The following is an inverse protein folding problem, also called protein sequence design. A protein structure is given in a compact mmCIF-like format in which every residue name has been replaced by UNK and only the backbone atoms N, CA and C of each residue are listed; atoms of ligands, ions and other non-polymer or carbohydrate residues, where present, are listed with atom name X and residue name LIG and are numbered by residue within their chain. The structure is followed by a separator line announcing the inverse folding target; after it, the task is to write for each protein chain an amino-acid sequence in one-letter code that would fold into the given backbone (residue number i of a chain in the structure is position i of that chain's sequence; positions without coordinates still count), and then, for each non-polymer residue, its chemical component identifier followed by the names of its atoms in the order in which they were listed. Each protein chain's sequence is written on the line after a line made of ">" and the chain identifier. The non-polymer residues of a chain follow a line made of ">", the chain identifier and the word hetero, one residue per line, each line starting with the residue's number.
data_IF_846656051919
#
_entry.id   IF_846656051919
#
_cell.length_a   1.000
_cell.length_b   1.000
_cell.length_c   1.000
_cell.angle_alpha   90.00
_cell.angle_beta   90.00
_cell.angle_gamma   90.00
#
_symmetry.space_group_name_H-M   'P 1'
#
loop_
_entity.id
_entity.type
_entity.pdbx_description
1 polymer ?
#
# COMPACT_ATOMS: atom_id res chain seq x y z
N UNK A 1 10.94 18.49 19.10
CA UNK A 1 11.32 17.55 18.51
C UNK A 1 10.27 16.53 18.68
N UNK A 2 10.58 16.43 20.44
CA UNK A 2 9.71 15.17 21.05
C UNK A 2 8.48 15.15 21.28
N UNK A 3 8.09 16.17 21.56
CA UNK A 3 6.40 16.94 21.46
C UNK A 3 5.88 16.73 20.16
N UNK A 4 6.26 16.78 19.36
CA UNK A 4 5.46 16.26 17.59
C UNK A 4 5.92 14.99 17.53
N UNK A 5 6.15 14.10 18.02
CA UNK A 5 6.29 12.47 18.23
C UNK A 5 5.07 12.18 19.01
N UNK A 6 4.99 12.43 20.12
CA UNK A 6 3.67 12.42 21.20
C UNK A 6 3.05 12.60 20.54
N UNK A 7 2.11 13.49 20.23
CA UNK A 7 0.89 14.19 19.63
C UNK A 7 0.74 13.20 18.26
N UNK A 8 1.45 12.92 17.60
CA UNK A 8 1.10 11.86 16.22
C UNK A 8 0.81 10.58 17.04
N UNK A 9 1.64 9.96 18.05
CA UNK A 9 0.72 8.84 18.34
C UNK A 9 -0.48 8.81 19.28
N UNK A 10 -0.70 9.79 19.90
CA UNK A 10 -2.12 9.99 21.03
C UNK A 10 -2.86 10.19 19.66
N UNK A 11 -2.88 11.03 18.71
CA UNK A 11 -3.57 10.65 17.85
C UNK A 11 -4.36 9.66 16.93
N UNK A 12 -3.28 8.83 16.89
CA UNK A 12 -3.96 7.48 15.94
C UNK A 12 -4.33 6.84 17.25
N UNK A 13 -4.15 6.70 18.34
CA UNK A 13 -4.84 5.78 19.26
C UNK A 13 -6.30 6.24 19.81
N UNK A 14 -6.89 7.23 19.23
CA UNK A 14 -8.20 7.72 18.96
C UNK A 14 -8.76 7.46 17.46
N UNK A 15 -8.13 6.90 16.72
CA UNK A 15 -8.37 6.60 15.33
C UNK A 15 -9.45 5.40 15.00
N UNK A 16 -10.30 5.19 14.73
CA UNK A 16 -11.42 4.46 14.86
C UNK A 16 -12.04 4.28 13.53
N UNK A 17 -12.00 4.62 12.69
CA UNK A 17 -12.52 4.87 11.17
C UNK A 17 -11.31 5.10 10.49
N UNK A 18 -11.71 4.85 9.27
CA UNK A 18 -10.85 4.54 7.93
C UNK A 18 -10.49 6.15 7.13
N UNK A 19 -12.18 6.71 7.25
CA UNK A 19 -11.88 8.05 6.58
C UNK A 19 -10.86 8.39 7.24
N UNK A 20 -10.94 8.89 8.88
CA UNK A 20 -10.30 9.91 9.16
C UNK A 20 -8.44 9.49 9.06
N UNK A 21 -8.31 8.16 9.68
CA UNK A 21 -7.00 7.26 9.47
C UNK A 21 -6.60 8.10 7.66
N UNK A 22 -7.01 7.86 6.82
CA UNK A 22 -7.02 8.59 5.53
C UNK A 22 -6.46 9.83 4.96
N UNK A 23 -7.25 10.24 5.71
CA UNK A 23 -6.85 11.86 5.67
C UNK A 23 -6.06 12.71 7.01
N UNK A 24 -5.48 12.14 7.47
CA UNK A 24 -4.11 12.37 8.40
C UNK A 24 -3.34 13.05 7.40
N UNK A 25 -2.32 13.86 7.76
CA UNK A 25 -1.37 14.66 7.19
C UNK A 25 -0.29 15.29 7.90
N UNK A 26 0.12 14.89 8.87
CA UNK A 26 1.05 15.72 9.92
C UNK A 26 2.19 16.47 9.06
N UNK A 27 2.51 17.22 9.20
CA UNK A 27 3.62 18.01 8.16
C UNK A 27 4.60 17.28 8.48
N UNK A 28 4.97 17.12 9.77
CA UNK A 28 6.50 16.53 10.46
C UNK A 28 6.61 15.36 9.63
N UNK A 29 5.76 14.49 9.36
CA UNK A 29 6.11 13.46 8.04
C UNK A 29 7.17 13.65 6.87
N UNK A 30 6.85 15.18 6.26
CA UNK A 30 7.56 15.12 5.37
C UNK A 30 8.59 16.08 4.96
N UNK A 31 9.54 15.43 6.31
CA UNK A 31 10.71 16.39 6.64
C UNK A 31 11.66 15.03 6.96
N UNK A 32 11.63 14.32 6.98
CA UNK A 32 12.68 12.90 7.01
C UNK A 32 12.67 11.89 6.41
N UNK A 33 12.63 11.42 5.17
CA UNK A 33 12.12 9.84 4.53
C UNK A 33 12.72 9.07 5.40
N UNK A 34 14.50 8.97 5.74
CA UNK A 34 14.67 7.64 6.16
C UNK A 34 13.86 7.64 8.00
N UNK A 35 13.43 8.45 8.52
CA UNK A 35 12.85 8.59 9.48
C UNK A 35 11.55 8.44 9.87
N UNK A 36 10.67 8.78 8.78
CA UNK A 36 9.69 8.29 8.14
C UNK A 36 9.66 6.72 7.63
N UNK A 37 10.43 6.22 6.86
CA UNK A 37 10.59 5.31 6.90
C UNK A 37 10.91 3.95 7.54
N UNK A 38 11.45 4.12 9.11
CA UNK A 38 11.51 3.12 10.24
C UNK A 38 10.45 3.65 10.80
N UNK A 39 9.59 5.00 10.89
CA UNK A 39 8.10 5.05 11.25
C UNK A 39 7.09 4.18 10.70
N UNK A 40 6.81 4.17 9.42
CA UNK A 40 5.93 3.28 8.44
C UNK A 40 6.27 1.39 8.84
N UNK A 41 7.95 1.13 8.76
CA UNK A 41 7.83 0.27 9.43
C UNK A 41 7.32 -0.68 11.04
N UNK A 42 7.61 0.26 11.80
CA UNK A 42 7.11 0.52 13.03
C UNK A 42 5.27 0.20 13.30
N UNK A 43 4.51 1.10 12.64
CA UNK A 43 3.48 1.21 12.28
C UNK A 43 2.43 -0.40 11.53
N UNK A 44 3.43 -0.67 10.65
CA UNK A 44 3.21 -2.06 9.91
C UNK A 44 2.90 -3.10 11.00
N UNK A 45 4.03 -2.89 11.90
CA UNK A 45 4.20 -3.85 12.78
C UNK A 45 3.29 -4.01 14.08
N UNK A 46 2.47 -2.55 14.02
CA UNK A 46 2.17 -2.68 15.34
C UNK A 46 0.56 -3.97 15.97
N UNK A 47 0.22 -4.51 14.68
CA UNK A 47 -0.97 -5.63 14.70
C UNK A 47 -1.93 -4.78 14.79
N UNK A 48 -2.11 -3.03 14.67
CA UNK A 48 -2.91 -2.47 14.95
C UNK A 48 -3.68 -1.77 13.57
N UNK A 49 -5.24 -2.63 13.38
CA UNK A 49 -5.90 -2.12 11.95
C UNK A 49 -5.79 -0.96 11.54
N UNK A 50 -6.09 0.03 12.32
CA UNK A 50 -5.71 1.52 11.76
C UNK A 50 -4.27 2.13 11.57
N UNK A 51 -3.37 2.11 12.74
CA UNK A 51 -2.24 1.83 13.14
C UNK A 51 -1.08 1.44 11.23
N UNK A 52 -1.66 0.09 11.30
CA UNK A 52 -1.20 -0.74 9.40
C UNK A 52 -1.66 0.23 8.63
N UNK A 53 -3.08 0.39 8.35
CA UNK A 53 -4.12 1.32 7.89
C UNK A 53 -3.06 2.49 7.13
N UNK A 54 -2.66 3.18 8.40
CA UNK A 54 -1.78 4.63 8.07
C UNK A 54 -0.78 4.15 8.02
N UNK A 55 0.50 3.63 7.75
CA UNK A 55 1.37 3.28 7.74
C UNK A 55 1.69 2.70 6.12
N UNK A 56 0.88 2.02 5.50
CA UNK A 56 0.26 1.72 4.43
C UNK A 56 -0.14 2.66 3.35
N UNK A 57 -0.94 4.02 4.22
CA UNK A 57 -1.50 5.08 3.34
C UNK A 57 -0.33 6.32 3.34
N UNK A 58 0.48 6.23 4.36
CA UNK A 58 1.64 6.85 4.08
C UNK A 58 2.76 6.60 3.39
N UNK A 59 2.92 5.56 3.06
CA UNK A 59 4.55 4.48 2.08
C UNK A 59 3.53 5.46 1.14
N UNK A 60 2.29 4.64 0.43
CA UNK A 60 2.09 5.39 -0.70
C UNK A 60 1.80 6.91 -0.90
N UNK A 61 1.64 7.65 0.23
CA UNK A 61 1.95 9.02 -0.05
C UNK A 61 3.44 9.75 -0.61
N UNK A 62 4.64 9.16 0.22
CA UNK A 62 5.01 9.65 0.55
C UNK A 62 6.50 9.03 -0.33
N UNK A 63 6.47 7.73 -0.71
CA UNK A 63 7.17 7.07 -1.37
C UNK A 63 7.03 6.23 -2.76
N UNK A 64 5.65 6.54 -3.31
CA UNK A 64 5.14 5.89 -4.32
C UNK A 64 4.49 6.92 -5.21
N UNK A 65 4.09 8.50 -4.84
CA UNK A 65 3.16 9.43 -5.20
C UNK A 65 3.25 9.81 -6.77
N UNK A 66 2.51 9.73 -7.30
CA UNK A 66 2.46 10.78 -8.54
C UNK A 66 3.22 11.53 -9.28
N UNK A 67 4.82 11.52 -9.11
CA UNK A 67 6.17 12.46 -9.54
C UNK A 67 5.96 13.49 -8.46
N UNK A 68 4.89 13.30 -7.25
CA UNK A 68 5.03 14.08 -6.29
C UNK A 68 5.44 13.39 -4.97
N UNK A 69 5.76 11.89 -4.80
CA UNK A 69 6.59 11.64 -3.65
C UNK A 69 7.30 12.51 -2.97
N UNK A 70 7.70 12.66 -1.78
CA UNK A 70 8.24 13.22 -1.04
C UNK A 70 9.78 12.98 -1.20
N UNK A 71 10.42 11.65 -1.20
CA UNK A 71 11.25 10.70 -1.05
C UNK A 71 11.22 9.69 -2.31
N UNK A 72 12.38 9.70 -2.44
CA UNK A 72 13.10 8.04 -3.22
C UNK A 72 12.27 7.13 -3.18
N UNK A 73 11.95 6.41 -4.09
CA UNK A 73 11.08 4.60 -4.31
C UNK A 73 11.84 4.26 -2.96
N UNK A 74 11.35 3.30 -2.38
CA UNK A 74 11.83 1.95 -1.47
C UNK A 74 11.60 0.64 -2.23
N UNK A 75 12.66 -0.17 -2.64
CA UNK A 75 12.31 -1.18 -3.45
C UNK A 75 11.28 -2.07 -2.13
N UNK A 76 11.53 -2.07 -0.67
CA UNK A 76 11.24 -3.13 0.24
C UNK A 76 9.25 -2.58 0.13
N UNK A 77 8.92 -1.59 -0.15
CA UNK A 77 7.95 -1.11 -0.25
C UNK A 77 6.06 -2.21 -0.35
N UNK A 78 6.40 -2.98 -1.51
CA UNK A 78 5.76 -4.09 -2.47
C UNK A 78 5.75 -5.00 -0.77
N UNK A 79 6.96 -5.66 -0.53
CA UNK A 79 6.93 -6.38 0.44
C UNK A 79 6.63 -6.31 2.43
N UNK A 80 6.53 -4.81 1.86
CA UNK A 80 5.73 -4.38 2.92
C UNK A 80 4.39 -4.02 3.39
N UNK A 81 4.06 -4.10 1.83
CA UNK A 81 2.66 -4.30 2.09
C UNK A 81 1.71 -5.28 1.96
N UNK A 82 2.54 -6.29 1.49
CA UNK A 82 2.22 -7.80 1.68
C UNK A 82 1.91 -8.33 2.98
N UNK A 83 3.01 -8.13 3.32
CA UNK A 83 3.14 -8.59 5.27
C UNK A 83 2.32 -7.94 5.93
N UNK A 84 1.77 -6.73 5.81
CA UNK A 84 0.97 -5.74 6.60
C UNK A 84 -0.47 -6.25 6.23
N UNK A 85 -1.15 -6.51 4.70
CA UNK A 85 -2.10 -6.64 4.10
C UNK A 85 -2.95 -7.64 5.40
N UNK A 86 -2.24 -8.93 6.45
CA UNK A 86 -2.90 -9.90 7.02
C UNK A 86 -4.22 -10.31 6.71
N UNK A 87 -5.82 -10.50 7.75
CA UNK A 87 -6.97 -11.06 7.36
C UNK A 87 -8.15 -10.18 7.22
N UNK A 88 -7.13 -8.86 8.00
CA UNK A 88 -8.49 -7.93 8.17
C UNK A 88 -8.97 -6.72 6.94
N UNK A 89 -10.22 -6.31 6.59
CA UNK A 89 -11.02 -5.99 5.51
C UNK A 89 -9.41 -4.68 5.41
N UNK A 90 -9.56 -4.18 6.36
CA UNK A 90 -9.24 -2.89 5.86
C UNK A 90 -8.06 -2.60 5.65
N UNK A 91 -7.27 -3.01 6.30
CA UNK A 91 -5.45 -3.29 5.85
C UNK A 91 -5.39 -4.35 4.50
N UNK A 92 -5.97 -5.08 4.11
CA UNK A 92 -5.91 -5.73 2.86
C UNK A 92 -6.31 -4.76 1.82
N UNK A 93 -7.28 -3.62 2.13
CA UNK A 93 -7.67 -2.72 1.30
C UNK A 93 -6.85 -1.96 0.90
N UNK A 94 -6.33 -1.08 1.88
CA UNK A 94 -5.12 -0.42 2.27
C UNK A 94 -3.73 -0.96 0.69
N UNK A 95 -3.97 -2.57 1.42
CA UNK A 95 -2.79 -2.89 0.68
C UNK A 95 -2.71 -3.28 -0.96
N UNK A 96 -4.27 -3.26 -1.07
CA UNK A 96 -4.73 -3.40 -2.67
C UNK A 96 -4.67 -1.88 -3.47
N UNK A 97 -4.74 -1.16 -2.43
CA UNK A 97 -4.74 0.44 -2.86
C UNK A 97 -3.41 0.92 -2.91
N UNK A 98 -2.20 0.34 -2.36
CA UNK A 98 -1.22 0.28 -2.86
C UNK A 98 -0.50 0.24 -3.33
N UNK A 99 -0.78 -1.16 -3.94
CA UNK A 99 -0.24 -2.00 -5.01
C UNK A 99 -0.93 -1.43 -6.92
N UNK A 100 -2.11 -0.82 -6.46
CA UNK A 100 -2.53 -0.22 -7.40
C UNK A 100 -1.86 0.79 -7.73
N UNK A 101 -1.74 2.14 -6.82
CA UNK A 101 -0.60 2.90 -6.83
C UNK A 101 0.50 2.51 -7.51
N UNK A 102 0.94 1.74 -7.22
CA UNK A 102 2.48 1.39 -7.16
C UNK A 102 2.43 0.99 -9.08
N UNK A 103 1.22 0.15 -9.16
CA UNK A 103 1.15 -0.03 -10.44
C UNK A 103 1.09 0.80 -11.66
N UNK A 104 0.73 2.07 -11.26
CA UNK A 104 0.60 3.31 -12.05
C UNK A 104 1.91 3.97 -12.07
N UNK A 105 2.33 3.89 -10.69
CA UNK A 105 3.70 4.79 -11.24
C UNK A 105 5.03 4.72 -10.94
N UNK A 106 5.20 3.18 -10.48
CA UNK A 106 6.47 2.15 -10.05
C UNK A 106 6.03 0.66 -10.92
N UNK A 107 5.80 0.82 -12.45
CA UNK A 107 5.41 -0.38 -12.57
C UNK A 107 6.47 -1.66 -12.61
N UNK A 108 7.42 -1.11 -12.94
CA UNK A 108 8.65 -2.30 -12.92
C UNK A 108 8.59 -2.85 -11.66
N UNK A 109 8.45 -2.71 -10.75
CA UNK A 109 9.18 -2.51 -9.48
C UNK A 109 7.43 -4.01 -8.65
N UNK A 110 6.48 -3.36 -9.23
CA UNK A 110 5.28 -4.05 -8.53
C UNK A 110 4.58 -4.83 -9.50
N UNK A 111 4.39 -5.06 -11.41
CA UNK A 111 3.97 -6.34 -11.45
C UNK A 111 4.48 -7.37 -11.14
N UNK A 112 6.00 -7.39 -11.05
CA UNK A 112 6.46 -9.27 -10.29
C UNK A 112 6.04 -9.95 -9.91
N UNK A 113 5.07 -8.63 -8.71
CA UNK A 113 4.55 -9.34 -8.13
C UNK A 113 3.15 -10.28 -8.00
N UNK A 114 2.79 -9.60 -8.98
CA UNK A 114 1.27 -10.30 -10.06
C UNK A 114 1.74 -11.03 -10.68
N UNK A 115 2.71 -10.98 -11.93
CA UNK A 115 3.27 -12.19 -12.59
C UNK A 115 3.69 -13.38 -11.94
N UNK A 116 4.43 -13.21 -10.81
CA UNK A 116 4.66 -14.43 -9.96
C UNK A 116 3.92 -14.54 -8.70
N UNK A 117 2.87 -14.50 -8.78
CA UNK A 117 1.82 -14.35 -8.03
C UNK A 117 2.01 -14.48 -6.51
N UNK A 118 2.99 -13.69 -6.30
CA UNK A 118 3.26 -13.50 -4.50
C UNK A 118 2.47 -12.92 -3.65
N UNK A 119 1.87 -12.15 -4.21
CA UNK A 119 0.44 -11.73 -3.56
C UNK A 119 -0.25 -12.78 -3.12
N UNK A 120 -1.05 -12.66 -1.51
CA UNK A 120 -2.17 -13.70 -1.34
C UNK A 120 -2.93 -13.48 -2.29
N UNK A 121 -4.10 -15.03 -2.24
CA UNK A 121 -5.13 -15.04 -3.80
C UNK A 121 -6.37 -13.92 -3.83
N UNK A 122 -6.63 -13.39 -2.28
CA UNK A 122 -7.33 -12.13 -2.10
C UNK A 122 -7.31 -10.86 -2.23
N UNK A 123 -5.41 -10.40 -1.67
CA UNK A 123 -5.15 -9.42 -1.90
C UNK A 123 -4.77 -9.48 -3.21
N UNK A 124 -4.38 -10.13 -4.41
CA UNK A 124 -4.27 -10.19 -5.79
C UNK A 124 -5.40 -9.64 -6.52
N UNK A 125 -6.64 -10.69 -5.89
CA UNK A 125 -7.91 -10.45 -6.56
C UNK A 125 -8.32 -8.67 -6.59
N UNK A 126 -8.35 -8.05 -5.06
CA UNK A 126 -8.81 -6.96 -4.57
C UNK A 126 -7.71 -5.82 -5.93
N UNK A 127 -6.13 -6.18 -5.74
CA UNK A 127 -5.32 -5.30 -6.32
C UNK A 127 -5.65 -4.88 -8.10
N UNK A 128 -6.07 -5.95 -8.51
CA UNK A 128 -6.31 -6.11 -9.97
C UNK A 128 -7.72 -5.52 -10.33
N UNK A 129 -8.64 -5.23 -9.33
CA UNK A 129 -9.81 -4.37 -9.05
C UNK A 129 -9.82 -3.26 -9.34
N UNK A 130 -9.08 -2.84 -8.47
CA UNK A 130 -8.71 -1.18 -7.87
C UNK A 130 -7.50 -0.93 -8.83
N UNK A 131 -6.74 -1.46 -9.56
CA UNK A 131 -6.13 -1.10 -10.70
C UNK A 131 -6.95 -0.64 -11.96
N UNK A 132 -7.90 -1.85 -12.19
CA UNK A 132 -8.32 -1.85 -13.49
C UNK A 132 -10.05 -0.58 -13.46
N UNK A 133 -10.11 -0.78 -12.00
CA UNK A 133 -11.00 1.08 -11.91
C UNK A 133 -10.58 2.16 -11.47
N UNK A 134 -9.40 2.26 -11.63
CA UNK A 134 -8.37 3.77 -11.49
C UNK A 134 -8.23 3.82 -12.90
N UNK A 135 -9.01 4.97 -13.42
CA UNK A 135 -8.64 6.43 -14.56
C UNK A 135 -6.99 6.06 -14.59
N UNK A 136 -6.03 6.17 -13.80
CA UNK A 136 -4.47 6.79 -13.52
C UNK A 136 -3.86 5.63 -14.55
N UNK A 137 -4.41 4.14 -14.23
CA UNK A 137 -3.76 3.24 -15.23
C UNK A 137 -3.78 2.84 -16.48
N UNK A 138 -3.04 3.13 -17.60
CA UNK A 138 -2.93 3.14 -19.01
C UNK A 138 -3.44 2.00 -19.23
N UNK A 139 -4.55 1.80 -20.49
CA UNK A 139 -5.59 0.76 -20.80
C UNK A 139 -4.43 -0.15 -21.23
N UNK A 140 -3.30 -0.35 -21.91
CA UNK A 140 -2.25 -1.41 -21.64
C UNK A 140 -1.64 -2.10 -20.61
N UNK A 141 -1.47 -1.61 -19.40
CA UNK A 141 -0.89 -2.00 -18.40
C UNK A 141 -2.25 -2.75 -17.62
N UNK A 142 -3.60 -2.14 -17.86
CA UNK A 142 -4.98 -2.67 -17.62
C UNK A 142 -4.89 -4.22 -18.09
N UNK A 143 -4.96 -4.21 -19.37
CA UNK A 143 -4.62 -5.74 -20.23
C UNK A 143 -3.69 -6.36 -19.54
N UNK A 144 -2.83 -6.31 -18.97
CA UNK A 144 -1.49 -7.32 -18.46
C UNK A 144 -1.57 -7.88 -17.41
N UNK A 145 -2.60 -6.20 -16.51
CA UNK A 145 -2.82 -6.98 -15.01
C UNK A 145 -3.83 -7.79 -14.63
N UNK A 146 -4.88 -7.70 -15.60
CA UNK A 146 -6.01 -8.55 -15.81
C UNK A 146 -5.59 -10.08 -16.04
N UNK A 147 -4.26 -10.16 -16.92
CA UNK A 147 -4.27 -11.63 -17.40
C UNK A 147 -3.22 -12.17 -16.51
N UNK A 148 -2.83 -11.49 -15.58
CA UNK A 148 -2.03 -12.44 -14.59
C UNK A 148 -3.37 -12.79 -13.11
N UNK A 149 -4.41 -12.24 -13.14
CA UNK A 149 -5.54 -12.92 -12.41
C UNK A 149 -6.17 -14.08 -13.54
N UNK A 150 -6.27 -13.69 -14.54
CA UNK A 150 -7.09 -14.95 -15.40
C UNK A 150 -6.22 -16.22 -15.43
N UNK A 151 -4.65 -15.98 -15.34
CA UNK A 151 -3.68 -16.95 -15.58
C UNK A 151 -3.50 -18.01 -14.17
N UNK A 152 -4.24 -16.79 -13.06
CA UNK A 152 -3.71 -17.39 -11.92
C UNK A 152 -5.11 -18.54 -11.17
N UNK A 153 -6.19 -18.01 -11.44
CA UNK A 153 -7.26 -19.01 -11.67
C UNK A 153 -7.45 -19.89 -12.53
N UNK A 154 -6.62 -19.75 -13.95
CA UNK A 154 -6.56 -21.12 -14.24
C UNK A 154 -5.67 -22.51 -14.34
N UNK A 155 -4.74 -21.95 -13.64
CA UNK A 155 -3.83 -22.26 -12.63
C UNK A 155 -4.30 -23.19 -11.63
N UNK A 156 -4.98 -22.75 -10.56
CA UNK A 156 -5.92 -23.42 -9.41
C UNK A 156 -6.89 -24.72 -9.90
N UNK A 157 -7.24 -24.50 -11.15
CA UNK A 157 -8.36 -25.04 -12.14
C UNK A 157 -7.57 -26.51 -12.08
N UNK A 158 -6.83 -26.17 -12.29
CA UNK A 158 -6.27 -27.68 -13.00
C UNK A 158 -5.49 -28.25 -12.09
N UNK A 159 -5.58 -28.12 -10.46
CA UNK A 159 -5.01 -29.03 -9.88
C UNK A 159 -6.11 -29.73 -8.82
#
# INVERSE_FOLDING_TARGET
>A
PEMSRGLGDVYKRQVDNWATCDQMRPPALGQDGAALAVRCRAWLASGRVYTVRFGLVTLMRYFLGAGKSAFPPDPEVPALAVAAAGEDYYTRMAAAWLFAEGLTWQYELFLPWLTDCRLPPELHRMTVQKALDSYRVPAERKAVIRRTWTARTQAADRT
#
